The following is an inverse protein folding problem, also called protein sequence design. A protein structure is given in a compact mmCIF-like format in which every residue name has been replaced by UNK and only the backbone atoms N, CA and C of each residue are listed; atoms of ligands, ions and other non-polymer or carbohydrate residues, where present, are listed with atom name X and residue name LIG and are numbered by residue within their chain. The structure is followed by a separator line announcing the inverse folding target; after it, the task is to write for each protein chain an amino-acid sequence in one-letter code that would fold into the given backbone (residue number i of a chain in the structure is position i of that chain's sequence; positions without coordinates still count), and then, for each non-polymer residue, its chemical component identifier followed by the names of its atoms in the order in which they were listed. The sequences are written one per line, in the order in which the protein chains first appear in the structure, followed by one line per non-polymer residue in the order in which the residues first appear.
data_IF_064796624214
#
_entry.id   IF_064796624214
#
_cell.length_a   1.000
_cell.length_b   1.000
_cell.length_c   1.000
_cell.angle_alpha   90.00
_cell.angle_beta   90.00
_cell.angle_gamma   90.00
#
_symmetry.space_group_name_H-M   'P 1'
#
loop_
_entity.id
_entity.type
_entity.pdbx_description
1 polymer ?
#
# COMPACT_ATOMS: atom_id res chain seq x y z
N UNK A 1 34.77 -4.91 23.16
CA UNK A 1 34.13 -5.40 21.71
C UNK A 1 32.85 -4.37 21.81
N UNK A 2 32.64 -3.70 20.87
CA UNK A 2 31.52 -3.56 20.77
C UNK A 2 30.35 -4.09 19.55
N UNK A 3 29.15 -4.92 20.52
CA UNK A 3 28.47 -5.17 19.52
C UNK A 3 27.73 -3.88 19.06
N UNK A 4 27.65 -3.79 17.66
CA UNK A 4 26.56 -3.01 17.03
C UNK A 4 24.77 -3.68 16.90
N UNK A 5 24.37 -3.15 17.69
CA UNK A 5 22.76 -3.22 17.90
C UNK A 5 22.43 -3.24 16.45
N UNK A 6 21.73 -3.84 15.06
CA UNK A 6 21.48 -3.89 14.19
C UNK A 6 20.30 -3.38 14.83
N UNK A 7 19.56 -2.18 14.03
CA UNK A 7 18.12 -1.44 14.19
C UNK A 7 17.48 -2.32 13.09
N UNK A 8 16.40 -2.89 13.57
CA UNK A 8 15.63 -3.22 12.04
C UNK A 8 14.83 -2.31 12.05
N UNK A 9 14.39 -2.07 10.80
CA UNK A 9 13.32 -1.35 10.72
C UNK A 9 11.76 -2.09 11.02
N UNK A 10 10.80 -1.56 11.94
CA UNK A 10 9.74 -1.73 12.03
C UNK A 10 8.48 -1.06 11.26
N UNK A 11 8.04 -1.38 10.56
CA UNK A 11 6.63 -0.18 10.26
C UNK A 11 5.51 -1.28 10.29
N UNK A 12 4.47 -0.86 10.69
CA UNK A 12 3.09 -1.44 10.11
C UNK A 12 2.04 -0.56 9.28
N UNK A 13 1.22 -1.51 8.34
CA UNK A 13 0.61 -1.03 7.27
C UNK A 13 -0.43 -1.57 7.48
N UNK A 14 -1.44 -0.90 7.41
CA UNK A 14 -3.21 -1.40 7.25
C UNK A 14 -3.36 -0.16 6.44
N UNK A 15 -4.84 -1.30 5.61
CA UNK A 15 -5.73 -0.58 4.24
C UNK A 15 -6.69 -0.86 4.52
N UNK A 16 -7.87 0.25 4.38
CA UNK A 16 -9.31 0.21 4.45
C UNK A 16 -9.37 0.45 3.58
N UNK A 17 -10.56 -0.15 2.86
CA UNK A 17 -11.02 -0.25 1.26
C UNK A 17 -12.95 0.19 1.56
N UNK A 18 -13.10 1.47 0.63
CA UNK A 18 -14.53 1.20 0.37
C UNK A 18 -14.72 1.18 -1.26
N UNK A 19 -15.74 0.64 -1.40
CA UNK A 19 -16.28 0.95 -2.81
C UNK A 19 -17.29 2.48 -3.19
N UNK A 20 -17.02 2.48 -4.31
CA UNK A 20 -17.58 4.05 -4.40
C UNK A 20 -18.21 4.20 -5.91
N UNK A 21 -19.93 3.64 -5.51
CA UNK A 21 -20.75 3.40 -6.02
C UNK A 21 -20.82 4.45 -7.26
N UNK A 22 -20.82 5.90 -6.94
CA UNK A 22 -21.23 6.79 -7.73
C UNK A 22 -19.86 7.00 -8.79
N UNK A 23 -18.82 6.26 -8.78
CA UNK A 23 -17.61 6.10 -9.53
C UNK A 23 -17.28 5.01 -10.36
N UNK A 24 -17.98 3.94 -9.97
CA UNK A 24 -18.90 2.46 -10.72
C UNK A 24 -19.26 2.62 -11.63
N UNK A 25 -19.55 1.16 -12.25
CA UNK A 25 -20.46 1.29 -13.53
C UNK A 25 -20.68 -0.45 -13.27
N UNK A 26 -21.64 -1.41 -12.45
CA UNK A 26 -21.28 -2.18 -12.45
C UNK A 26 -21.83 -3.58 -13.97
N UNK A 27 -22.89 -2.15 -14.58
CA UNK A 27 -23.40 -2.80 -15.71
C UNK A 27 -22.48 -3.10 -17.01
N UNK A 28 -21.21 -2.61 -16.93
CA UNK A 28 -20.45 -2.84 -17.85
C UNK A 28 -19.20 -3.52 -17.14
N UNK A 29 -19.56 -3.78 -16.26
CA UNK A 29 -18.18 -4.60 -15.25
C UNK A 29 -16.96 -3.53 -14.63
N UNK A 30 -17.62 -2.27 -14.26
CA UNK A 30 -16.49 -1.07 -13.84
C UNK A 30 -16.66 -1.40 -12.65
N UNK A 31 -15.42 -1.25 -11.60
CA UNK A 31 -16.01 -1.07 -9.95
C UNK A 31 -14.81 -0.40 -9.52
N UNK A 32 -15.03 0.68 -8.88
CA UNK A 32 -14.32 1.70 -8.76
C UNK A 32 -14.15 1.54 -7.03
N UNK A 33 -12.85 1.02 -6.71
CA UNK A 33 -12.63 1.20 -4.91
C UNK A 33 -11.87 2.62 -4.49
N UNK A 34 -11.95 3.15 -3.47
CA UNK A 34 -10.88 3.63 -2.77
C UNK A 34 -10.24 2.77 -1.74
N UNK A 35 -9.10 3.07 -1.45
CA UNK A 35 -8.53 2.43 -0.34
C UNK A 35 -7.72 3.92 0.55
N UNK A 36 -7.90 3.64 2.12
CA UNK A 36 -6.85 4.34 2.63
C UNK A 36 -5.72 3.51 3.31
N UNK A 37 -4.10 3.74 2.75
CA UNK A 37 -3.38 3.54 3.75
C UNK A 37 -2.78 4.23 4.88
N UNK A 38 -2.02 3.92 5.69
CA UNK A 38 -1.65 3.68 7.00
C UNK A 38 -0.34 3.24 6.89
N UNK A 39 0.87 4.14 7.63
CA UNK A 39 2.00 3.78 7.71
C UNK A 39 2.67 4.23 8.77
N UNK A 40 2.71 3.27 9.64
CA UNK A 40 3.14 3.88 11.34
C UNK A 40 4.74 2.68 11.40
N UNK A 41 5.64 4.14 12.05
CA UNK A 41 6.75 3.56 11.97
C UNK A 41 6.61 3.19 13.97
N UNK A 42 7.24 1.67 14.27
CA UNK A 42 7.53 1.16 15.04
C UNK A 42 8.86 1.10 15.77
N UNK A 43 9.34 1.20 14.71
CA UNK A 43 11.15 1.70 15.11
C UNK A 43 11.81 2.42 15.72
N UNK A 44 12.95 2.35 15.78
CA UNK A 44 13.78 3.67 16.79
C UNK A 44 14.37 4.55 15.86
N UNK A 45 14.73 4.48 14.79
CA UNK A 45 15.01 5.40 13.75
C UNK A 45 14.18 5.85 12.70
N UNK A 46 14.34 6.84 12.17
CA UNK A 46 13.51 7.78 11.44
C UNK A 46 13.32 7.24 10.00
N UNK A 47 12.75 6.74 8.45
CA UNK A 47 13.15 6.06 7.65
C UNK A 47 12.28 6.97 6.81
N UNK A 48 12.90 7.07 5.21
CA UNK A 48 11.86 7.61 4.22
C UNK A 48 10.80 6.66 2.98
N UNK A 49 10.27 7.24 2.53
CA UNK A 49 9.35 6.14 2.07
C UNK A 49 9.96 6.80 0.46
N UNK A 50 10.45 5.99 -0.27
CA UNK A 50 11.10 6.47 -1.79
C UNK A 50 10.47 6.01 -3.16
N UNK A 51 9.87 4.85 -3.10
CA UNK A 51 8.93 4.59 -3.99
C UNK A 51 7.96 3.34 -3.46
N UNK A 52 6.86 2.82 -4.54
CA UNK A 52 5.89 2.01 -4.37
C UNK A 52 6.14 1.00 -5.42
N UNK A 53 6.03 -0.46 -5.20
CA UNK A 53 5.62 -1.44 -6.32
C UNK A 53 4.24 -1.80 -5.45
N UNK A 54 3.52 -1.96 -6.69
CA UNK A 54 1.87 -2.84 -6.29
C UNK A 54 1.86 -3.70 -7.26
N UNK A 55 1.27 -4.75 -6.85
CA UNK A 55 0.64 -5.89 -7.37
C UNK A 55 -0.80 -6.20 -7.24
N UNK A 56 -1.76 -5.72 -8.60
CA UNK A 56 -3.32 -5.54 -8.13
C UNK A 56 -3.51 -7.23 -8.93
N UNK A 57 -4.37 -7.82 -8.61
CA UNK A 57 -4.77 -9.28 -9.04
C UNK A 57 -6.25 -8.96 -9.40
N UNK A 58 -6.57 -9.21 -10.12
CA UNK A 58 -8.42 -9.72 -10.44
C UNK A 58 -9.06 -10.92 -10.54
N UNK A 59 -10.62 -10.75 -10.37
CA UNK A 59 -10.87 -12.31 -10.38
C UNK A 59 -10.64 -13.56 -11.16
N UNK A 60 -9.74 -12.44 -12.38
CA UNK A 60 -10.19 -13.29 -14.09
C UNK A 60 -8.27 -14.50 -13.63
N UNK A 61 -7.57 -13.88 -12.66
CA UNK A 61 -5.89 -13.96 -12.52
C UNK A 61 -5.13 -12.91 -13.29
N UNK A 62 -6.00 -12.39 -14.07
CA UNK A 62 -5.14 -10.94 -14.39
C UNK A 62 -4.27 -10.23 -13.53
N UNK A 63 -2.81 -9.73 -13.95
CA UNK A 63 -2.39 -9.11 -12.83
C UNK A 63 -1.87 -7.92 -13.14
N UNK A 64 -1.90 -6.74 -12.73
CA UNK A 64 -0.84 -5.47 -13.02
C UNK A 64 -0.29 -5.55 -12.52
N UNK A 65 1.06 -4.44 -12.56
CA UNK A 65 1.96 -4.14 -11.76
C UNK A 65 2.24 -2.60 -12.07
N UNK A 66 2.27 -1.71 -10.90
CA UNK A 66 2.26 -0.22 -11.05
C UNK A 66 3.80 -0.01 -10.03
N UNK A 67 4.39 0.53 -10.56
CA UNK A 67 5.93 1.22 -9.61
C UNK A 67 5.72 2.28 -10.04
N UNK A 68 6.46 3.55 -8.99
CA UNK A 68 6.82 4.78 -9.71
C UNK A 68 7.30 4.82 -8.17
N UNK A 69 7.55 6.64 -7.98
CA UNK A 69 8.64 7.48 -6.92
C UNK A 69 7.45 7.47 -5.79
N UNK A 70 7.18 7.82 -4.43
CA UNK A 70 6.48 7.92 -3.66
C UNK A 70 4.72 7.52 -3.37
N UNK A 71 4.96 8.13 -2.50
CA UNK A 71 2.88 7.89 -2.96
C UNK A 71 2.16 9.40 -3.09
N UNK A 72 1.81 9.27 -3.92
CA UNK A 72 0.70 10.67 -3.98
C UNK A 72 1.43 12.08 -4.15
N UNK A 73 2.66 11.45 -4.95
CA UNK A 73 3.50 12.80 -5.83
C UNK A 73 4.24 12.84 -4.09
N UNK A 74 4.33 12.55 -3.02
CA UNK A 74 5.12 12.62 -1.56
C UNK A 74 5.87 11.52 -1.46
N UNK A 75 7.57 11.99 -0.85
CA UNK A 75 8.24 10.78 -0.46
C UNK A 75 8.60 11.32 1.03
N UNK A 76 7.37 11.02 1.54
CA UNK A 76 7.75 11.45 3.55
C UNK A 76 8.77 10.36 3.77
N UNK A 77 8.96 11.30 5.19
CA UNK A 77 9.71 10.96 6.31
C UNK A 77 9.43 10.63 7.54
N UNK A 78 8.97 9.33 7.63
CA UNK A 78 8.04 9.34 9.18
C UNK A 78 9.31 8.66 10.35
N UNK A 79 8.81 9.54 11.29
CA UNK A 79 9.56 9.63 12.40
C UNK A 79 9.50 8.26 13.50
N UNK A 80 9.91 7.84 14.13
CA UNK A 80 9.35 6.79 15.14
C UNK A 80 8.28 7.67 15.74
N UNK A 81 7.01 6.20 15.77
CA UNK A 81 5.87 6.69 16.52
C UNK A 81 4.74 7.12 15.78
N UNK A 82 5.27 7.36 14.19
CA UNK A 82 4.89 8.58 13.16
C UNK A 82 3.70 7.48 12.50
N UNK A 83 2.35 8.05 12.22
CA UNK A 83 1.55 7.51 10.95
C UNK A 83 1.64 8.20 10.13
N UNK A 84 1.92 8.03 8.45
CA UNK A 84 2.06 8.69 7.76
C UNK A 84 0.62 8.02 6.88
N UNK A 85 -0.67 8.69 6.54
CA UNK A 85 -1.93 8.08 5.94
C UNK A 85 -1.95 9.33 4.44
N UNK A 86 -2.50 8.42 3.65
CA UNK A 86 -2.81 8.67 2.41
C UNK A 86 -4.12 8.05 1.62
N UNK A 87 -4.79 8.34 0.76
CA UNK A 87 -6.07 7.96 0.25
C UNK A 87 -5.10 7.57 -1.47
N UNK A 88 -5.59 6.53 -1.81
CA UNK A 88 -5.78 6.38 -3.54
C UNK A 88 -6.87 5.48 -4.32
N UNK A 89 -6.59 5.13 -4.99
CA UNK A 89 -7.91 4.09 -5.90
C UNK A 89 -7.92 3.07 -6.49
N UNK A 90 -8.33 2.33 -6.90
CA UNK A 90 -7.92 1.15 -7.76
C UNK A 90 -9.26 0.76 -8.50
N UNK A 91 -9.47 0.81 -9.76
CA UNK A 91 -10.70 0.51 -10.51
C UNK A 91 -9.96 -1.12 -10.82
N UNK A 92 -11.44 -1.61 -10.83
CA UNK A 92 -11.51 -3.31 -11.70
C UNK A 92 -12.27 -3.14 -12.49
N UNK A 93 -12.00 -4.07 -13.48
CA UNK A 93 -12.55 -5.06 -13.93
C UNK A 93 -13.75 -6.30 -13.93
N UNK A 94 -13.69 -6.38 -12.59
CA UNK A 94 -14.30 -7.89 -12.29
C UNK A 94 -14.35 -7.39 -10.55
N UNK A 95 -15.25 -7.98 -10.14
CA UNK A 95 -16.54 -7.87 -8.85
C UNK A 95 -15.51 -7.78 -7.40
N UNK A 96 -14.10 -8.87 -7.71
CA UNK A 96 -13.56 -8.95 -6.79
C UNK A 96 -12.04 -8.83 -7.15
N UNK A 97 -10.92 -8.63 -6.45
CA UNK A 97 -9.71 -8.70 -6.77
C UNK A 97 -8.67 -8.64 -4.90
N UNK A 98 -7.47 -8.61 -5.46
CA UNK A 98 -6.47 -8.18 -4.52
C UNK A 98 -5.64 -7.15 -4.67
N UNK A 99 -4.89 -6.28 -3.54
CA UNK A 99 -3.61 -5.49 -4.14
C UNK A 99 -2.91 -6.05 -2.69
N UNK A 100 -1.55 -5.99 -3.44
CA UNK A 100 -0.23 -6.17 -2.63
C UNK A 100 0.70 -5.94 -2.97
N UNK A 101 2.06 -5.55 -2.15
CA UNK A 101 2.96 -5.13 -2.82
C UNK A 101 3.99 -4.52 -1.76
N UNK A 102 5.07 -3.64 -2.24
CA UNK A 102 5.75 -3.32 -1.10
C UNK A 102 6.04 -1.67 -1.02
N UNK A 103 6.53 -1.09 -0.42
CA UNK A 103 7.32 0.19 -0.01
C UNK A 103 9.17 0.09 -0.37
N UNK A 104 9.65 0.42 -0.88
CA UNK A 104 11.33 1.07 -0.56
C UNK A 104 11.41 1.96 0.13
N UNK A 105 12.09 2.03 0.94
CA UNK A 105 12.86 3.14 1.82
C UNK A 105 14.23 2.86 2.42
N UNK A 106 14.35 3.99 2.94
CA UNK A 106 15.60 4.74 2.98
C UNK A 106 15.93 5.61 4.10
N UNK A 107 17.07 4.84 4.90
CA UNK A 107 17.17 5.33 6.38
C UNK A 107 18.06 6.24 6.44
N UNK A 108 18.27 6.90 7.30
CA UNK A 108 18.70 8.76 7.58
C UNK A 108 20.22 8.55 7.32
N UNK A 109 21.22 6.95 7.14
CA UNK A 109 22.31 6.54 7.57
C UNK A 109 22.63 6.55 5.31
N UNK A 110 21.22 6.07 4.66
CA UNK A 110 21.51 6.00 3.54
C UNK A 110 20.95 4.25 3.49
N UNK A 111 20.84 3.35 4.54
CA UNK A 111 20.69 2.23 4.11
C UNK A 111 19.28 1.84 3.47
N UNK A 112 18.62 1.40 2.43
CA UNK A 112 18.16 0.83 1.79
C UNK A 112 17.30 -0.40 2.40
N UNK A 113 15.99 -0.73 2.52
CA UNK A 113 15.32 -1.48 2.91
C UNK A 113 13.83 -1.67 2.19
N UNK A 114 13.13 -2.91 2.46
CA UNK A 114 11.59 -2.82 1.88
C UNK A 114 10.68 -3.27 3.33
N UNK A 115 9.20 -2.56 2.73
CA UNK A 115 8.39 -3.06 3.83
C UNK A 115 7.12 -3.73 3.05
N UNK A 116 6.89 -5.00 3.57
CA UNK A 116 5.54 -5.55 2.65
C UNK A 116 4.47 -4.96 2.67
N UNK A 117 3.31 -4.52 1.83
CA UNK A 117 2.12 -4.30 2.33
C UNK A 117 1.44 -5.57 2.58
N UNK A 118 1.22 -6.31 3.74
CA UNK A 118 -0.11 -6.87 3.30
C UNK A 118 -1.31 -6.97 2.44
N UNK A 119 -1.81 -8.10 1.82
CA UNK A 119 -2.41 -8.43 1.22
C UNK A 119 -4.17 -7.97 1.58
N UNK A 120 -4.51 -7.35 0.68
CA UNK A 120 -5.76 -6.80 0.91
C UNK A 120 -7.02 -6.93 -0.61
N UNK A 121 -8.05 -6.94 0.32
CA UNK A 121 -8.73 -7.77 -0.75
C UNK A 121 -9.94 -6.54 -1.47
N UNK A 122 -10.82 -6.18 -2.43
CA UNK A 122 -11.30 -5.96 -3.25
C UNK A 122 -12.47 -6.49 -3.34
N UNK A 123 -13.77 -5.60 -2.57
CA UNK A 123 -14.92 -6.52 -2.95
C UNK A 123 -15.72 -5.52 -3.18
N UNK A 124 -16.87 -5.81 -4.77
CA UNK A 124 -17.64 -4.96 -4.59
C UNK A 124 -19.42 -5.94 -3.82
N UNK A 125 -20.43 -4.77 -3.95
CA UNK A 125 -21.28 -5.34 -2.76
C UNK A 125 -22.32 -6.26 -3.98
N UNK A 126 -22.54 -7.17 -3.09
CA UNK A 126 -22.84 -8.30 -3.82
C UNK A 126 -22.42 -9.12 -4.62
N UNK A 127 -21.01 -9.14 -4.30
CA UNK A 127 -19.85 -9.85 -5.20
C UNK A 127 -20.27 -11.56 -4.48
N UNK A 128 -20.54 -11.53 -3.65
CA UNK A 128 -20.75 -13.16 -2.75
C UNK A 128 -21.56 -13.23 -2.72
N UNK A 129 -22.43 -13.87 -3.99
CA UNK A 129 -23.89 -14.78 -3.95
C UNK A 129 -23.30 -16.26 -4.16
#
# INVERSE_FOLDING_TARGET
MAMQKTIVPEFKITAKVVYVPSESNPEKGYHFFAYKIAITNQGSAPAQLMSRHWVITDSSGKKEEVRGPGVIGMQPKIQPGQTFEYDSACPLNTTTGSMQGRYHMITEDGQSFSVDIPEFYLVAPNALH
#
